data_IF_233737261096
#
_entry.id   IF_233737261096
#
_cell.length_a   1.000
_cell.length_b   1.000
_cell.length_c   1.000
_cell.angle_alpha   90.00
_cell.angle_beta   90.00
_cell.angle_gamma   90.00
#
_symmetry.space_group_name_H-M   'P 1'
#
loop_
_entity.id
_entity.type
_entity.pdbx_description
1 polymer ?
#
# COMPACT_ATOMS: atom_id res chain seq x y z
N UNK A 1 -33.99 -48.37 -30.85
CA UNK A 1 -33.33 -48.11 -29.88
C UNK A 1 -31.93 -47.29 -30.12
N UNK A 2 -31.44 -46.88 -31.43
CA UNK A 2 -30.59 -46.34 -31.79
C UNK A 2 -31.08 -44.40 -31.33
N UNK A 3 -32.31 -43.76 -31.69
CA UNK A 3 -32.83 -42.52 -31.69
C UNK A 3 -32.97 -42.14 -30.25
N UNK A 4 -33.45 -43.13 -29.62
CA UNK A 4 -33.89 -43.01 -27.64
C UNK A 4 -32.39 -42.41 -26.95
N UNK A 5 -31.30 -43.44 -27.87
CA UNK A 5 -30.09 -43.12 -26.59
C UNK A 5 -29.69 -41.28 -27.18
N UNK A 6 -29.90 -41.41 -28.69
CA UNK A 6 -29.34 -39.62 -28.97
C UNK A 6 -29.85 -38.53 -28.02
N UNK A 7 -31.15 -38.96 -27.80
CA UNK A 7 -31.90 -37.80 -27.39
C UNK A 7 -31.58 -37.93 -25.90
N UNK A 8 -31.65 -38.88 -25.08
CA UNK A 8 -31.14 -38.68 -23.70
C UNK A 8 -29.63 -38.09 -22.99
N UNK A 9 -28.54 -38.82 -24.46
CA UNK A 9 -27.01 -37.91 -24.74
C UNK A 9 -27.39 -36.16 -24.62
N UNK A 10 -28.24 -35.77 -25.80
CA UNK A 10 -28.56 -34.52 -25.78
C UNK A 10 -29.13 -33.70 -24.42
N UNK A 11 -29.84 -34.23 -23.81
CA UNK A 11 -30.17 -33.93 -22.17
C UNK A 11 -29.35 -34.03 -21.66
N UNK A 12 -28.82 -34.88 -21.56
CA UNK A 12 -27.71 -34.97 -20.17
C UNK A 12 -26.04 -33.94 -20.87
N UNK A 13 -26.04 -33.07 -21.98
CA UNK A 13 -25.39 -32.35 -22.26
C UNK A 13 -25.78 -30.34 -21.99
N UNK A 14 -27.31 -30.53 -21.69
CA UNK A 14 -27.54 -29.27 -21.63
C UNK A 14 -28.02 -29.21 -20.02
N UNK A 15 -27.94 -29.99 -18.89
CA UNK A 15 -27.62 -29.87 -17.72
C UNK A 15 -26.25 -29.63 -17.20
N UNK A 16 -25.22 -29.86 -18.32
CA UNK A 16 -23.87 -29.65 -18.26
C UNK A 16 -23.23 -28.20 -18.14
N UNK A 17 -24.26 -27.27 -18.43
CA UNK A 17 -23.83 -25.84 -19.63
C UNK A 17 -23.99 -25.24 -17.61
N UNK A 18 -22.93 -25.61 -16.45
CA UNK A 18 -22.74 -24.61 -15.31
C UNK A 18 -22.42 -23.23 -16.05
N UNK A 19 -23.55 -22.55 -16.01
CA UNK A 19 -23.28 -21.13 -16.04
C UNK A 19 -22.23 -20.51 -15.37
N UNK A 20 -20.79 -20.55 -15.98
CA UNK A 20 -19.70 -19.40 -15.44
C UNK A 20 -20.18 -18.24 -15.37
N UNK A 21 -20.93 -18.05 -13.93
CA UNK A 21 -21.85 -16.71 -13.91
C UNK A 21 -20.04 -16.03 -13.45
N UNK A 22 -20.42 -14.94 -14.27
CA UNK A 22 -19.33 -14.21 -13.73
C UNK A 22 -19.61 -13.51 -12.38
N UNK A 23 -18.44 -13.05 -11.42
CA UNK A 23 -18.74 -12.50 -10.60
C UNK A 23 -19.15 -11.01 -10.76
N UNK A 24 -19.93 -10.74 -9.25
CA UNK A 24 -20.96 -9.42 -9.21
C UNK A 24 -19.92 -8.32 -9.34
N UNK A 25 -18.72 -9.01 -8.81
CA UNK A 25 -17.66 -7.25 -8.53
C UNK A 25 -16.52 -8.52 -8.49
N UNK A 26 -15.82 -7.30 -9.83
CA UNK A 26 -13.96 -7.44 -9.73
C UNK A 26 -13.08 -6.33 -9.58
N UNK A 27 -11.94 -6.98 -8.98
CA UNK A 27 -11.46 -5.92 -8.07
C UNK A 27 -9.95 -6.26 -8.67
N UNK A 28 -9.24 -5.23 -8.91
CA UNK A 28 -7.69 -5.55 -8.69
C UNK A 28 -7.13 -4.77 -7.84
N UNK A 29 -6.11 -5.44 -6.81
CA UNK A 29 -5.77 -5.52 -5.72
C UNK A 29 -4.00 -5.48 -5.64
N UNK A 30 -3.50 -4.77 -5.16
CA UNK A 30 -2.14 -4.73 -4.35
C UNK A 30 -2.12 -4.77 -2.95
N UNK A 31 -3.15 -5.27 -2.14
CA UNK A 31 -3.32 -5.79 -0.82
C UNK A 31 -2.74 -6.73 -0.49
N UNK A 32 -2.50 -6.87 0.86
CA UNK A 32 -1.53 -8.23 0.96
C UNK A 32 -2.67 -9.09 0.99
N UNK A 33 -2.69 -10.10 1.14
CA UNK A 33 -3.55 -11.74 1.38
C UNK A 33 -4.35 -12.04 2.08
N UNK A 34 -3.35 -11.19 3.70
CA UNK A 34 -4.86 -11.65 4.75
C UNK A 34 -5.67 -10.31 4.82
N UNK A 35 -5.56 -9.18 4.58
CA UNK A 35 -6.34 -8.04 4.15
C UNK A 35 -7.60 -8.66 3.42
N UNK A 36 -7.18 -9.04 2.34
CA UNK A 36 -8.06 -9.56 1.30
C UNK A 36 -8.94 -10.79 1.47
N UNK A 37 -8.07 -11.86 2.27
CA UNK A 37 -8.80 -12.87 3.10
C UNK A 37 -9.94 -12.40 4.25
N UNK A 38 -10.04 -10.88 5.08
CA UNK A 38 -10.72 -10.63 6.35
C UNK A 38 -11.61 -10.17 5.26
N UNK A 39 -11.79 -9.06 4.19
CA UNK A 39 -12.38 -8.52 3.59
C UNK A 39 -13.32 -8.85 2.33
N UNK A 40 -12.81 -9.46 1.71
CA UNK A 40 -13.32 -10.05 0.65
C UNK A 40 -14.79 -11.18 1.20
N UNK A 41 -14.40 -12.25 2.28
CA UNK A 41 -15.23 -12.69 2.62
C UNK A 41 -16.32 -12.28 2.93
N UNK A 42 -16.00 -11.19 4.01
CA UNK A 42 -16.74 -10.46 5.22
C UNK A 42 -18.00 -9.78 3.72
N UNK A 43 -17.26 -9.27 3.15
CA UNK A 43 -17.98 -8.35 1.80
C UNK A 43 -19.08 -9.48 1.16
N UNK A 44 -18.82 -10.68 0.63
CA UNK A 44 -19.80 -11.54 0.47
C UNK A 44 -20.70 -11.78 0.97
N UNK A 45 -20.63 -12.45 2.51
CA UNK A 45 -21.28 -12.73 3.08
C UNK A 45 -22.35 -11.84 3.76
N UNK A 46 -22.24 -10.32 3.61
CA UNK A 46 -22.85 -9.48 3.97
C UNK A 46 -24.26 -8.71 2.66
N UNK A 47 -23.44 -8.90 1.71
CA UNK A 47 -24.08 -8.83 0.53
C UNK A 47 -24.99 -9.46 0.03
N UNK A 48 -24.17 -11.27 -0.15
CA UNK A 48 -24.45 -12.20 -1.54
C UNK A 48 -23.74 -11.99 -2.53
N UNK A 49 -23.53 -10.78 -3.01
CA UNK A 49 -22.23 -10.47 -3.74
C UNK A 49 -21.13 -11.66 -4.15
N UNK A 50 -20.86 -12.05 -5.53
CA UNK A 50 -19.40 -12.72 -5.30
C UNK A 50 -18.66 -11.87 -6.03
N UNK A 51 -17.27 -12.20 -5.56
CA UNK A 51 -16.13 -11.22 -5.64
C UNK A 51 -14.83 -11.93 -6.56
N UNK A 52 -14.69 -11.82 -7.60
CA UNK A 52 -13.15 -12.10 -8.28
C UNK A 52 -11.71 -11.00 -8.38
N UNK A 53 -10.95 -11.49 -7.69
CA UNK A 53 -9.70 -10.81 -7.56
C UNK A 53 -8.80 -10.94 -8.42
N UNK A 54 -8.02 -10.11 -8.52
CA UNK A 54 -6.61 -10.04 -9.45
C UNK A 54 -5.71 -8.85 -8.80
N UNK A 55 -4.75 -10.23 -8.58
CA UNK A 55 -3.52 -9.19 -7.50
C UNK A 55 -2.26 -9.13 -8.45
N UNK A 56 -1.15 -8.17 -8.00
CA UNK A 56 -0.53 -7.44 -8.77
C UNK A 56 0.26 -6.40 -7.66
N UNK A 57 1.12 -5.87 -8.45
CA UNK A 57 1.69 -4.56 -7.38
C UNK A 57 0.83 -3.51 -8.30
N UNK A 58 0.90 -2.63 -7.45
CA UNK A 58 0.40 -1.19 -7.25
C UNK A 58 0.49 -0.83 -8.82
N UNK A 59 1.75 -0.75 -9.27
CA UNK A 59 2.23 -0.21 -10.38
C UNK A 59 1.89 -1.01 -11.83
N UNK A 60 1.50 -2.32 -11.54
CA UNK A 60 1.08 -3.22 -12.49
C UNK A 60 -0.67 -3.50 -13.11
N UNK A 61 -1.14 -2.99 -11.30
CA UNK A 61 -2.75 -2.91 -11.63
C UNK A 61 -2.86 -1.44 -11.87
N UNK A 62 -2.44 -0.62 -11.75
CA UNK A 62 -2.71 0.96 -12.20
C UNK A 62 -1.94 0.98 -13.67
N UNK A 63 -1.44 0.16 -14.13
CA UNK A 63 -1.38 0.22 -15.66
C UNK A 63 -2.33 -0.65 -16.68
N UNK A 64 -2.88 -1.77 -16.03
CA UNK A 64 -3.94 -2.06 -16.37
C UNK A 64 -5.31 -1.21 -16.47
N UNK A 65 -5.58 -0.90 -15.40
CA UNK A 65 -6.41 0.30 -15.33
C UNK A 65 -6.43 0.96 -16.40
N UNK A 66 -5.39 1.94 -16.87
CA UNK A 66 -4.76 3.05 -17.83
C UNK A 66 -5.52 2.35 -19.32
N UNK A 67 -4.64 1.44 -19.50
CA UNK A 67 -5.10 0.19 -20.34
C UNK A 67 -6.40 0.03 -20.53
N UNK A 68 -7.25 -0.68 -19.88
CA UNK A 68 -9.02 -0.58 -20.02
C UNK A 68 -9.63 0.85 -20.27
N UNK A 69 -9.19 1.42 -19.68
CA UNK A 69 -9.78 2.81 -19.30
C UNK A 69 -9.87 3.61 -20.91
N UNK A 70 -8.23 3.29 -21.08
CA UNK A 70 -8.08 4.38 -22.31
C UNK A 70 -8.29 3.23 -24.07
N UNK A 71 -8.79 1.74 -23.98
CA UNK A 71 -8.91 1.13 -25.01
C UNK A 71 -11.00 1.33 -24.84
N UNK A 72 -11.35 1.86 -23.71
CA UNK A 72 -12.75 1.97 -23.25
C UNK A 72 -13.51 0.23 -23.11
N UNK A 73 -12.74 -0.28 -22.91
CA UNK A 73 -12.91 -1.66 -22.63
C UNK A 73 -12.41 -2.17 -21.10
N UNK A 74 -13.38 -1.42 -20.16
CA UNK A 74 -13.38 -1.91 -19.06
C UNK A 74 -14.02 -2.80 -18.69
N UNK A 75 -13.60 -4.15 -17.56
CA UNK A 75 -13.88 -5.24 -17.14
C UNK A 75 -13.80 -5.30 -15.84
N UNK A 76 -12.98 -4.86 -15.15
CA UNK A 76 -12.75 -4.65 -13.68
C UNK A 76 -13.60 -3.23 -13.05
N UNK A 77 -14.00 -3.23 -11.91
CA UNK A 77 -14.79 -2.16 -11.20
C UNK A 77 -14.26 -1.54 -10.16
N UNK A 78 -13.16 -2.32 -9.47
CA UNK A 78 -12.40 -1.39 -8.09
C UNK A 78 -10.67 -1.41 -8.65
N UNK A 79 -10.72 -0.59 -8.17
CA UNK A 79 -8.63 -0.91 -8.13
C UNK A 79 -8.44 0.03 -6.57
N UNK A 80 -8.11 -1.25 -5.74
CA UNK A 80 -7.77 -1.19 -4.66
C UNK A 80 -6.09 -1.26 -4.12
N UNK A 81 -5.28 -0.55 -4.55
CA UNK A 81 -3.93 -0.55 -4.39
C UNK A 81 -3.44 0.82 -4.13
N UNK A 82 -2.54 0.89 -3.75
CA UNK A 82 -1.83 2.41 -3.34
C UNK A 82 -2.49 3.64 -2.66
N UNK A 83 -1.97 4.66 -2.59
CA UNK A 83 -2.47 5.58 -1.55
C UNK A 83 -2.84 6.49 -2.73
N UNK A 84 -3.17 8.04 -2.52
CA UNK A 84 -3.77 8.92 -3.17
C UNK A 84 -2.27 9.90 -3.96
N UNK A 85 -1.42 9.65 -3.52
CA UNK A 85 -0.16 10.28 -3.93
C UNK A 85 0.32 9.84 -4.98
N UNK A 86 -0.08 8.44 -5.21
CA UNK A 86 0.57 7.20 -6.24
C UNK A 86 -0.35 7.70 -7.50
N UNK A 87 -1.64 7.89 -6.99
CA UNK A 87 -3.20 7.82 -8.02
C UNK A 87 -3.45 9.50 -8.36
N UNK A 88 -2.88 9.97 -7.85
CA UNK A 88 -3.24 11.74 -8.17
C UNK A 88 -3.25 12.08 -9.72
N UNK A 89 -1.90 11.67 -10.45
CA UNK A 89 -1.63 11.77 -11.76
C UNK A 89 -2.83 11.08 -12.39
N UNK A 90 -3.32 10.39 -12.22
CA UNK A 90 -4.52 9.31 -12.75
C UNK A 90 -6.03 9.28 -12.59
N UNK A 91 -6.26 10.60 -12.06
CA UNK A 91 -7.33 11.10 -11.36
C UNK A 91 -8.81 10.33 -12.32
N UNK A 92 -8.50 10.94 -13.66
CA UNK A 92 -9.28 10.92 -14.89
C UNK A 92 -9.50 9.29 -15.16
N UNK A 93 -8.83 7.94 -14.61
CA UNK A 93 -9.19 6.63 -14.31
C UNK A 93 -10.38 6.34 -13.56
N UNK A 94 -10.39 6.90 -12.71
CA UNK A 94 -11.31 6.37 -11.53
C UNK A 94 -13.02 7.33 -11.37
N UNK A 95 -13.87 6.78 -11.13
CA UNK A 95 -15.38 7.22 -10.57
C UNK A 95 -15.38 8.38 -9.50
N UNK A 96 -15.62 9.41 -9.58
CA UNK A 96 -16.22 10.40 -8.73
C UNK A 96 -17.00 9.42 -7.73
N UNK A 97 -16.39 9.34 -6.67
CA UNK A 97 -17.34 8.83 -5.46
C UNK A 97 -17.45 8.97 -3.98
N UNK A 98 -18.31 9.56 -3.62
CA UNK A 98 -17.95 9.77 -1.66
C UNK A 98 -18.65 8.59 -1.48
N UNK A 99 -17.94 7.76 -0.27
CA UNK A 99 -18.68 6.74 0.73
C UNK A 99 -19.65 7.19 1.38
N UNK A 100 -20.74 6.65 1.70
CA UNK A 100 -21.99 6.98 2.78
C UNK A 100 -20.85 7.04 3.86
N UNK A 101 -19.91 6.39 4.36
CA UNK A 101 -19.61 6.36 5.43
C UNK A 101 -18.18 7.35 5.72
N UNK A 102 -18.06 8.54 4.74
CA UNK A 102 -17.14 9.35 5.02
C UNK A 102 -17.42 10.48 6.21
N UNK A 103 -18.15 10.88 6.62
CA UNK A 103 -18.50 11.78 7.52
C UNK A 103 -17.67 10.84 8.91
N UNK A 104 -17.92 9.81 8.95
CA UNK A 104 -17.59 8.97 10.10
C UNK A 104 -15.74 8.31 10.19
N UNK A 105 -15.27 8.97 9.10
CA UNK A 105 -13.67 8.97 9.02
C UNK A 105 -13.20 10.37 9.85
N UNK A 106 -11.79 10.02 10.33
CA UNK A 106 -11.33 11.32 10.80
C UNK A 106 -11.04 12.35 9.70
N UNK A 107 -11.30 13.45 9.85
CA UNK A 107 -11.02 14.91 8.94
C UNK A 107 -10.03 14.58 8.12
N UNK A 108 -8.66 14.01 8.23
CA UNK A 108 -7.71 14.01 7.29
C UNK A 108 -7.70 12.65 6.05
N UNK A 109 -8.91 12.12 6.52
CA UNK A 109 -8.85 11.09 5.83
C UNK A 109 -9.92 10.81 5.16
N UNK A 110 -11.00 12.26 4.97
CA UNK A 110 -11.88 12.29 4.19
C UNK A 110 -11.85 12.87 2.74
N UNK A 111 -12.78 11.73 2.17
CA UNK A 111 -13.23 12.68 1.14
C UNK A 111 -13.51 13.80 0.72
N UNK A 112 -12.58 14.88 0.21
CA UNK A 112 -12.98 16.25 -0.31
C UNK A 112 -14.55 16.68 -1.36
N UNK A 113 -15.38 15.55 -1.42
CA UNK A 113 -16.65 15.52 -2.85
C UNK A 113 -16.18 15.56 -3.82
N UNK A 114 -15.01 16.05 -4.50
CA UNK A 114 -14.48 15.99 -5.62
C UNK A 114 -13.65 14.98 -6.11
N UNK A 115 -13.24 14.71 -4.85
CA UNK A 115 -12.00 13.44 -5.02
C UNK A 115 -12.29 11.85 -4.86
N UNK A 116 -11.95 11.23 -5.69
CA UNK A 116 -12.41 10.05 -6.46
C UNK A 116 -11.51 8.89 -5.03
N UNK A 117 -10.73 9.40 -4.28
CA UNK A 117 -10.42 8.47 -3.80
C UNK A 117 -10.78 8.41 -2.34
N UNK A 118 -11.15 7.01 -1.84
CA UNK A 118 -11.62 7.10 -0.15
C UNK A 118 -10.93 6.26 0.65
N UNK A 119 -9.96 6.70 1.66
CA UNK A 119 -9.59 6.28 2.46
C UNK A 119 -9.78 5.07 3.73
N UNK A 120 -9.38 4.10 3.33
CA UNK A 120 -9.67 2.82 4.38
C UNK A 120 -8.98 2.71 5.42
N UNK A 121 -7.96 2.59 5.09
CA UNK A 121 -6.56 2.29 6.19
C UNK A 121 -5.71 3.48 6.00
N UNK A 122 -5.15 3.33 7.21
CA UNK A 122 -3.68 4.65 7.39
C UNK A 122 -2.43 3.41 7.66
N UNK A 123 -1.08 4.18 6.74
CA UNK A 123 -0.24 2.94 7.33
C UNK A 123 1.24 3.69 7.02
N UNK A 124 1.44 4.39 8.11
CA UNK A 124 3.05 4.71 7.95
C UNK A 124 4.32 4.07 7.52
N UNK A 125 5.04 4.48 7.04
CA UNK A 125 6.41 4.12 7.01
C UNK A 125 7.26 3.88 8.10
N UNK A 126 7.96 2.62 8.18
CA UNK A 126 8.75 2.68 9.17
C UNK A 126 10.21 2.19 8.51
N UNK A 127 11.00 2.08 9.37
CA UNK A 127 12.48 1.11 9.19
C UNK A 127 11.98 -0.29 10.37
N UNK A 128 12.25 -1.31 9.55
CA UNK A 128 12.44 -2.63 10.09
C UNK A 128 14.20 -2.82 10.43
N UNK A 129 14.38 -3.19 10.89
CA UNK A 129 16.02 -3.48 11.94
C UNK A 129 16.22 -4.73 12.62
N UNK A 130 17.54 -4.91 12.33
CA UNK A 130 17.63 -6.59 12.64
C UNK A 130 18.98 -6.14 14.12
N UNK A 131 17.84 -6.18 15.24
CA UNK A 131 18.32 -5.29 16.80
C UNK A 131 20.60 -6.44 16.82
N UNK A 132 19.89 -7.78 16.27
CA UNK A 132 21.32 -8.65 16.32
C UNK A 132 22.49 -7.78 15.50
N UNK A 133 22.12 -8.07 14.08
CA UNK A 133 23.35 -7.29 13.68
C UNK A 133 23.81 -5.70 14.34
N UNK A 134 22.47 -4.97 14.08
CA UNK A 134 23.03 -3.63 14.65
C UNK A 134 24.05 -3.65 16.66
N UNK A 135 23.65 -4.88 16.77
CA UNK A 135 24.25 -5.38 17.90
C UNK A 135 26.03 -5.49 18.18
N UNK A 136 26.32 -6.67 16.81
CA UNK A 136 27.38 -6.69 16.72
C UNK A 136 27.99 -5.83 15.92
N UNK A 137 27.44 -4.98 15.31
CA UNK A 137 27.90 -3.32 14.74
C UNK A 137 28.45 -2.23 15.70
N UNK A 138 27.87 -2.71 16.68
CA UNK A 138 28.20 -1.66 17.84
C UNK A 138 27.12 -0.36 17.31
N UNK A 139 26.30 -0.43 16.58
CA UNK A 139 25.92 1.07 16.29
C UNK A 139 24.13 0.70 16.73
N UNK A 140 23.38 2.16 16.70
CA UNK A 140 22.10 2.46 16.99
C UNK A 140 21.46 2.86 15.54
N UNK A 141 20.13 2.56 15.32
CA UNK A 141 19.37 3.13 14.29
C UNK A 141 17.96 3.87 14.86
N UNK A 142 17.76 5.37 15.14
CA UNK A 142 16.52 5.48 15.48
C UNK A 142 16.03 6.64 14.60
N UNK A 143 16.62 7.28 13.60
CA UNK A 143 15.93 7.71 12.44
C UNK A 143 16.36 7.99 10.76
N UNK A 144 16.46 8.65 10.34
CA UNK A 144 17.17 8.59 8.99
C UNK A 144 18.28 8.95 9.01
N UNK A 145 18.89 10.00 9.94
CA UNK A 145 20.59 10.17 9.98
C UNK A 145 21.44 9.18 10.22
N UNK A 146 20.74 8.05 10.88
CA UNK A 146 21.33 6.96 11.17
C UNK A 146 22.15 6.25 10.52
N UNK A 147 20.94 6.26 8.98
CA UNK A 147 21.29 5.38 7.72
C UNK A 147 22.71 5.55 7.01
N UNK A 148 23.15 6.86 7.62
CA UNK A 148 24.46 7.28 6.56
C UNK A 148 25.52 6.66 7.48
N UNK A 149 25.94 6.20 8.65
CA UNK A 149 26.66 5.39 9.26
C UNK A 149 27.45 4.87 8.37
N UNK A 150 28.68 4.27 8.47
CA UNK A 150 29.49 4.12 7.06
C UNK A 150 29.67 2.51 7.33
N UNK A 151 28.84 1.82 8.76
CA UNK A 151 28.65 0.00 9.44
C UNK A 151 27.77 -0.50 8.78
N UNK A 152 26.67 0.48 8.09
CA UNK A 152 25.24 0.20 7.36
C UNK A 152 25.93 0.36 5.76
N UNK A 153 26.73 0.56 4.89
CA UNK A 153 26.89 0.12 3.77
C UNK A 153 27.09 -1.30 2.61
N UNK A 154 26.00 -1.09 2.21
CA UNK A 154 25.71 -2.72 2.13
C UNK A 154 24.61 -3.29 2.48
N UNK A 155 24.17 -2.90 3.82
CA UNK A 155 23.34 -3.55 4.80
C UNK A 155 22.24 -2.92 4.86
N UNK A 156 21.49 -1.78 3.70
CA UNK A 156 20.35 -1.87 3.81
C UNK A 156 19.63 -1.53 2.76
N UNK A 157 18.42 -2.29 2.88
CA UNK A 157 17.82 -2.50 1.72
C UNK A 157 16.00 -1.71 1.58
N UNK A 158 16.22 -1.21 0.09
CA UNK A 158 14.96 -0.98 0.30
C UNK A 158 14.45 -1.14 -0.90
N UNK A 159 12.64 -0.93 -1.50
CA UNK A 159 11.96 -1.46 -2.59
C UNK A 159 12.24 -0.02 -3.57
N UNK A 160 12.36 -0.19 -4.75
CA UNK A 160 12.24 1.04 -5.90
C UNK A 160 11.23 1.93 -6.42
N UNK A 161 11.26 3.37 -5.50
CA UNK A 161 10.28 4.47 -5.48
C UNK A 161 9.51 4.71 -6.95
N UNK A 162 10.11 4.37 -7.68
CA UNK A 162 9.50 4.02 -8.91
C UNK A 162 7.78 3.56 -9.11
N UNK A 163 8.53 2.18 -8.57
CA UNK A 163 7.54 1.36 -9.39
C UNK A 163 6.49 0.69 -7.63
N UNK A 164 7.09 1.13 -6.35
CA UNK A 164 6.35 0.35 -5.37
C UNK A 164 6.18 1.53 -4.60
N UNK A 165 4.84 1.71 -3.59
CA UNK A 165 3.91 2.88 -3.18
C UNK A 165 4.64 3.38 -1.90
N UNK A 166 4.76 1.86 -1.03
CA UNK A 166 5.69 2.18 0.25
C UNK A 166 6.73 2.79 -0.06
N UNK A 167 7.76 1.70 -0.66
CA UNK A 167 9.07 2.68 -1.53
C UNK A 167 9.29 4.00 -1.58
N UNK A 168 8.30 4.56 -2.42
CA UNK A 168 8.20 6.19 -2.41
C UNK A 168 7.44 6.36 -1.18
N UNK A 169 7.23 6.76 -0.81
CA UNK A 169 6.24 7.08 0.63
C UNK A 169 7.16 7.07 1.99
N UNK A 170 8.55 5.73 1.62
CA UNK A 170 9.73 5.79 2.11
C UNK A 170 10.83 7.35 2.07
N UNK A 171 10.99 7.10 0.78
CA UNK A 171 12.25 8.18 0.17
C UNK A 171 11.43 9.68 0.51
N UNK A 172 9.79 9.95 0.36
CA UNK A 172 9.13 11.01 0.70
C UNK A 172 9.27 11.49 2.39
N UNK A 173 9.64 10.52 3.42
CA UNK A 173 10.04 10.35 4.58
C UNK A 173 11.42 11.04 4.92
N UNK A 174 12.01 10.17 4.26
CA UNK A 174 13.67 10.60 4.22
C UNK A 174 14.01 12.02 3.74
N UNK A 175 13.12 13.01 2.39
CA UNK A 175 12.91 13.67 2.00
C UNK A 175 12.47 14.73 3.40
N UNK A 176 10.97 14.80 3.47
CA UNK A 176 10.89 15.77 4.47
C UNK A 176 11.76 15.87 6.12
N UNK A 177 12.09 14.52 6.54
CA UNK A 177 12.72 14.29 7.53
C UNK A 177 14.46 15.38 7.48
N UNK A 178 15.13 15.06 6.67
CA UNK A 178 16.47 15.62 6.47
C UNK A 178 16.23 16.76 5.59
N UNK A 179 14.94 17.27 5.19
CA UNK A 179 15.15 18.42 4.33
C UNK A 179 14.33 19.42 5.50
N UNK A 180 13.92 19.12 7.01
CA UNK A 180 13.63 19.97 7.87
C UNK A 180 12.37 20.26 7.43
N UNK A 181 11.40 19.46 6.75
CA UNK A 181 10.29 19.72 6.27
C UNK A 181 9.74 20.13 5.31
N UNK A 182 10.78 20.53 4.06
CA UNK A 182 10.85 21.08 2.81
C UNK A 182 11.70 19.81 1.85
N UNK A 183 10.64 18.87 1.24
CA UNK A 183 11.29 17.85 0.04
C UNK A 183 12.06 18.24 -0.66
N UNK A 184 11.91 19.32 -1.04
CA UNK A 184 12.79 19.97 -2.55
C UNK A 184 13.86 20.50 -1.98
N UNK A 185 14.33 20.96 -1.12
CA UNK A 185 15.48 21.56 -0.62
C UNK A 185 17.00 20.58 -0.94
N UNK A 186 17.96 21.69 -1.60
CA UNK A 186 19.46 20.73 -1.63
C UNK A 186 19.94 20.08 -0.54
N UNK A 187 19.41 20.19 1.02
CA UNK A 187 19.92 19.63 2.08
C UNK A 187 19.16 18.02 2.03
N UNK A 188 17.99 18.14 1.89
CA UNK A 188 16.84 16.65 2.11
C UNK A 188 17.92 15.76 0.18
N UNK A 189 18.07 16.39 -0.56
CA UNK A 189 18.63 15.69 -1.96
C UNK A 189 19.93 14.90 -1.79
N UNK A 190 21.21 15.89 -0.95
CA UNK A 190 22.49 15.72 -0.37
C UNK A 190 22.00 15.02 0.49
N UNK A 191 21.20 14.32 1.38
CA UNK A 191 20.95 13.29 2.14
C UNK A 191 21.12 12.08 1.38
N UNK A 192 20.04 12.20 0.12
CA UNK A 192 20.07 11.02 -0.77
C UNK A 192 21.05 10.51 -1.42
N UNK A 193 21.66 11.34 -1.69
CA UNK A 193 22.98 10.85 -2.49
C UNK A 193 23.81 10.16 -1.54
N UNK A 194 24.15 10.65 -0.29
CA UNK A 194 24.57 9.70 1.01
C UNK A 194 24.50 8.52 1.67
N UNK A 195 22.46 8.09 1.08
CA UNK A 195 22.02 7.26 1.48
C UNK A 195 22.03 6.49 0.36
N UNK A 196 22.03 6.60 -1.00
CA UNK A 196 22.24 5.76 -2.18
C UNK A 196 23.71 5.12 -2.31
N UNK A 197 24.54 6.22 -1.38
CA UNK A 197 26.04 5.23 -1.19
C UNK A 197 26.38 4.32 -0.40
N UNK A 198 24.96 4.19 0.67
CA UNK A 198 25.27 3.31 1.54
C UNK A 198 24.34 2.09 1.52
N UNK A 199 23.54 2.28 0.85
CA UNK A 199 22.61 1.74 0.52
C UNK A 199 23.49 0.57 -1.23
N UNK A 200 24.38 0.96 -1.61
CA UNK A 200 25.47 0.32 -2.40
C UNK A 200 24.26 -0.95 -3.51
N UNK A 201 22.99 0.02 -4.01
CA UNK A 201 22.85 -0.84 -5.01
C UNK A 201 21.53 -2.23 -4.35
N UNK A 202 21.21 -2.08 -3.17
CA UNK A 202 20.82 -3.23 -2.94
C UNK A 202 19.07 -2.56 -2.92
N UNK A 203 18.65 -2.85 -3.69
CA UNK A 203 16.93 -2.61 -4.08
C UNK A 203 16.36 -3.83 -4.59
N UNK A 204 14.93 -4.15 -3.83
CA UNK A 204 14.40 -5.15 -4.00
C UNK A 204 13.49 -5.16 -4.64
N UNK A 205 12.88 -5.94 -5.55
CA UNK A 205 11.43 -5.74 -6.41
C UNK A 205 10.09 -5.33 -5.73
N UNK A 206 10.09 -6.07 -4.49
CA UNK A 206 8.72 -5.68 -3.21
C UNK A 206 9.45 -5.26 -2.46
N UNK A 207 8.30 -4.87 -1.45
CA UNK A 207 8.41 -4.64 -0.25
C UNK A 207 8.36 -5.73 1.02
N UNK A 208 7.59 -6.86 0.42
CA UNK A 208 8.06 -8.12 1.18
C UNK A 208 9.60 -8.64 1.47
N UNK A 209 10.05 -8.47 0.05
CA UNK A 209 11.34 -8.64 -0.15
C UNK A 209 12.74 -7.94 1.06
N UNK A 210 11.66 -6.57 1.10
CA UNK A 210 12.69 -5.87 1.93
C UNK A 210 12.38 -5.99 3.51
N UNK A 211 11.05 -6.40 3.89
CA UNK A 211 11.01 -6.64 5.43
C UNK A 211 11.63 -8.42 5.53
N UNK A 212 11.07 -9.18 4.76
CA UNK A 212 11.49 -10.80 5.32
C UNK A 212 13.39 -10.28 5.22
N UNK A 213 13.88 -9.58 3.79
CA UNK A 213 15.12 -9.72 3.93
C UNK A 213 15.88 -9.55 5.18
N UNK A 214 15.22 -8.39 5.87
CA UNK A 214 15.81 -7.93 7.50
C UNK A 214 15.79 -9.51 8.49
N UNK A 215 14.62 -9.88 8.49
CA UNK A 215 14.17 -10.81 9.49
C UNK A 215 14.85 -12.32 9.07
N UNK A 216 15.50 -12.45 7.93
CA UNK A 216 16.20 -13.66 7.69
C UNK A 216 17.98 -13.12 8.15
N UNK A 217 18.47 -11.89 8.27
CA UNK A 217 19.48 -11.45 9.01
C UNK A 217 20.44 -11.18 7.64
N UNK A 218 20.10 -11.31 6.55
CA UNK A 218 20.47 -10.73 4.92
C UNK A 218 20.74 -9.07 5.31
N UNK A 219 19.95 -8.25 5.97
CA UNK A 219 20.29 -7.02 5.56
C UNK A 219 20.24 -6.59 7.43
N UNK A 220 20.74 -5.35 7.90
CA UNK A 220 20.36 -4.59 9.14
C UNK A 220 19.34 -3.89 8.94
N UNK A 221 19.03 -2.97 8.03
CA UNK A 221 18.17 -2.18 8.06
C UNK A 221 16.84 -2.08 6.92
N UNK A 222 16.01 -2.16 6.78
CA UNK A 222 14.98 -2.55 5.81
C UNK A 222 14.00 -1.37 5.55
N UNK A 223 13.87 -0.67 4.65
CA UNK A 223 12.58 0.68 4.52
C UNK A 223 11.74 0.08 4.10
N UNK A 224 10.79 0.53 5.33
CA UNK A 224 9.01 -0.55 4.70
C UNK A 224 7.80 -0.10 5.21
N UNK A 225 6.72 -0.43 5.32
CA UNK A 225 5.53 0.00 5.90
C UNK A 225 5.25 -1.02 7.19
N UNK A 226 3.97 -0.62 7.96
CA UNK A 226 3.96 -0.39 9.52
C UNK A 226 3.47 -2.48 9.95
N UNK A 227 2.45 -2.75 8.79
CA UNK A 227 1.62 -3.77 9.29
C UNK A 227 2.81 -5.17 9.42
N UNK A 228 3.47 -5.39 8.26
CA UNK A 228 4.01 -6.82 8.60
C UNK A 228 5.16 -6.49 9.51
N UNK A 229 5.97 -5.12 9.38
CA UNK A 229 6.98 -5.10 10.24
C UNK A 229 7.03 -5.16 11.82
N UNK A 230 5.60 -5.08 12.61
CA UNK A 230 5.14 -4.94 13.60
C UNK A 230 4.54 -6.51 13.92
N UNK A 231 4.17 -7.05 12.67
CA UNK A 231 4.15 -8.58 12.88
C UNK A 231 5.03 -9.54 12.68
N UNK A 232 6.44 -9.26 12.11
CA UNK A 232 7.26 -9.93 12.58
C UNK A 232 8.35 -9.89 14.07
N UNK A 233 7.77 -8.20 14.71
CA UNK A 233 8.18 -7.83 15.56
C UNK A 233 7.64 -8.75 16.68
N UNK A 234 6.41 -8.75 16.54
CA UNK A 234 5.73 -9.25 17.43
C UNK A 234 5.73 -10.50 17.81
N UNK A 235 5.73 -11.44 16.54
CA UNK A 235 5.71 -12.96 16.34
C UNK A 235 7.70 -13.32 17.61
N UNK A 236 8.63 -12.51 17.55
CA UNK A 236 9.27 -12.84 18.65
C UNK A 236 10.45 -14.15 18.13
N UNK A 237 10.38 -14.20 16.73
CA UNK A 237 10.77 -15.52 16.49
C UNK A 237 12.40 -14.67 15.72
N UNK A 238 12.01 -13.97 15.12
CA UNK A 238 13.31 -12.72 14.18
C UNK A 238 13.87 -11.80 15.29
N UNK A 239 15.27 -11.86 15.40
CA UNK A 239 16.01 -10.55 16.51
C UNK A 239 15.38 -9.50 15.55
N UNK A 240 14.15 -8.59 15.47
CA UNK A 240 14.05 -7.39 14.30
C UNK A 240 12.91 -6.92 15.51
N UNK A 241 13.16 -5.38 15.21
CA UNK A 241 12.28 -4.37 15.55
C UNK A 241 11.70 -3.05 14.87
N UNK A 242 10.78 -2.74 14.87
CA UNK A 242 10.38 -1.35 14.20
C UNK A 242 10.74 -0.14 14.96
N UNK A 243 11.22 0.84 13.70
CA UNK A 243 11.62 1.81 14.02
C UNK A 243 10.72 2.87 13.58
N UNK A 244 10.26 4.00 14.34
CA UNK A 244 9.38 4.68 13.33
C UNK A 244 10.68 6.30 13.71
N UNK A 245 10.61 6.78 12.66
CA UNK A 245 11.91 7.94 12.83
C UNK A 245 11.76 8.97 13.64
N UNK A 246 13.20 9.21 14.35
CA UNK A 246 12.74 10.27 15.42
C UNK A 246 12.53 11.82 14.41
N UNK A 247 12.70 11.95 13.22
CA UNK A 247 12.55 13.38 12.15
C UNK A 247 11.33 13.25 11.89
N UNK A 248 10.63 11.91 11.78
CA UNK A 248 9.10 11.96 11.47
C UNK A 248 8.54 10.80 10.58
N UNK A 249 7.45 10.50 9.92
CA UNK A 249 7.04 10.13 9.36
C UNK A 249 5.50 10.00 8.35
N UNK A 250 5.78 9.49 7.13
CA UNK A 250 4.40 10.26 6.44
C UNK A 250 3.80 8.84 6.88
N UNK A 251 2.22 9.28 6.70
CA UNK A 251 1.23 8.67 7.20
C UNK A 251 -0.09 8.71 6.18
N UNK A 252 0.35 8.24 5.06
CA UNK A 252 -0.20 8.45 3.57
C UNK A 252 -2.24 7.19 4.15
N UNK A 253 -2.91 7.38 3.82
CA UNK A 253 -4.85 6.64 4.08
C UNK A 253 -4.02 5.85 2.84
N UNK A 254 -4.71 5.20 2.92
CA UNK A 254 -4.56 3.55 1.55
C UNK A 254 -5.99 3.61 1.09
N UNK A 255 -6.30 4.17 0.33
CA UNK A 255 -7.63 4.08 -0.69
C UNK A 255 -7.88 2.94 -1.47
N UNK A 256 -9.60 2.97 -1.80
CA UNK A 256 -10.13 2.12 -2.56
C UNK A 256 -10.91 3.03 -3.38
N UNK A 257 -11.03 2.62 -4.76
CA UNK A 257 -11.29 3.62 -6.02
C UNK A 257 -12.13 2.86 -6.67
N UNK A 258 -13.53 3.42 -7.83
CA UNK A 258 -14.32 2.67 -9.02
C UNK A 258 -13.83 3.36 -9.56
N UNK A 259 -13.38 1.96 -10.85
CA UNK A 259 -12.38 2.21 -11.98
C UNK A 259 -13.73 3.26 -12.49
N UNK A 260 -13.13 4.02 -13.91
CA UNK A 260 -14.16 4.86 -14.53
C UNK A 260 -14.82 4.16 -15.06
N UNK A 261 -16.45 4.33 -15.46
CA UNK A 261 -17.13 2.91 -16.23
C UNK A 261 -17.10 1.90 -15.53
N UNK A 262 -16.89 1.68 -14.61
CA UNK A 262 -17.45 -0.17 -14.13
C UNK A 262 -18.13 -0.63 -14.91
N UNK A 263 -17.78 -1.52 -14.92
CA UNK A 263 -19.19 -2.53 -15.16
C UNK A 263 -20.65 -2.60 -14.13
N UNK A 264 -20.31 -2.96 -12.75
CA UNK A 264 -20.78 -3.36 -11.42
C UNK A 264 -20.91 -2.38 -10.93
N UNK A 265 -21.30 -1.09 -11.63
CA UNK A 265 -21.32 0.71 -10.60
C UNK A 265 -21.98 0.27 -9.26
N UNK A 266 -22.82 -0.16 -8.91
CA UNK A 266 -23.62 -0.52 -7.70
C UNK A 266 -22.97 -1.24 -6.83
N UNK A 267 -22.44 -2.76 -7.37
CA UNK A 267 -21.80 -3.38 -6.46
C UNK A 267 -20.18 -2.80 -5.89
N UNK A 268 -19.89 -2.10 -7.07
CA UNK A 268 -18.53 -1.55 -6.33
C UNK A 268 -18.80 -0.03 -5.40
N UNK A 269 -20.20 0.85 -5.79
CA UNK A 269 -20.20 1.75 -4.09
C UNK A 269 -20.17 1.05 -3.07
N UNK A 270 -21.40 -0.17 -2.70
CA UNK A 270 -21.60 -1.25 -2.03
C UNK A 270 -20.05 -1.53 -1.45
N UNK A 271 -19.27 -2.06 -2.32
CA UNK A 271 -18.05 -2.68 -1.88
C UNK A 271 -16.90 -1.29 -1.62
N UNK A 272 -16.62 -0.05 -1.55
CA UNK A 272 -16.42 1.02 -1.10
C UNK A 272 -17.20 1.18 0.30
N UNK A 273 -18.72 1.53 0.23
CA UNK A 273 -18.57 1.66 1.66
C UNK A 273 -18.75 0.65 2.47
N UNK A 274 -18.47 -0.69 2.38
CA UNK A 274 -18.25 -1.94 3.72
C UNK A 274 -16.96 -1.71 3.68
N UNK A 275 -16.14 -1.34 2.93
CA UNK A 275 -14.60 -1.91 3.36
C UNK A 275 -14.35 -0.59 4.31
N UNK A 276 -15.24 1.15 3.88
CA UNK A 276 -14.87 2.27 5.40
C UNK A 276 -16.14 1.19 6.20
N UNK A 277 -16.53 0.78 6.47
CA UNK A 277 -17.96 0.66 7.61
C UNK A 277 -17.14 -0.08 8.60
N UNK A 278 -17.63 0.36 9.47
CA UNK A 278 -17.58 0.26 11.14
C UNK A 278 -16.94 -1.45 11.00
N UNK A 279 -17.78 -2.47 11.17
CA UNK A 279 -17.82 -3.61 11.05
C UNK A 279 -16.28 -4.31 10.43
N UNK A 280 -16.14 -3.85 8.73
CA UNK A 280 -14.84 -4.38 8.19
C UNK A 280 -13.80 -3.44 8.94
N UNK A 281 -13.50 -2.05 9.23
CA UNK A 281 -12.00 -1.41 10.28
C UNK A 281 -12.18 -2.31 11.11
N UNK A 282 -13.07 -2.80 12.37
CA UNK A 282 -13.22 -3.06 13.63
C UNK A 282 -12.09 -5.02 13.33
N UNK A 283 -12.96 -5.44 12.24
CA UNK A 283 -12.33 -6.70 12.04
C UNK A 283 -11.24 -6.91 11.55
N UNK A 284 -10.70 -5.78 10.49
CA UNK A 284 -9.65 -5.59 9.82
C UNK A 284 -8.16 -5.20 11.26
N UNK A 285 -8.91 -4.64 11.72
CA UNK A 285 -7.41 -3.66 13.12
C UNK A 285 -7.82 -5.11 14.04
N UNK A 286 -8.79 -5.75 14.08
CA UNK A 286 -8.50 -6.63 15.56
C UNK A 286 -7.72 -7.69 15.00
N UNK A 287 -7.23 -8.22 13.61
CA UNK A 287 -6.50 -8.95 13.15
C UNK A 287 -4.94 -8.93 12.59
N UNK A 288 -4.81 -7.05 12.00
CA UNK A 288 -3.88 -6.59 10.94
C UNK A 288 -3.46 -5.46 12.24
N UNK A 289 -2.46 -5.17 11.58
CA UNK A 289 -1.46 -4.09 12.45
C UNK A 289 -1.94 -2.73 11.26
N UNK A 290 -3.32 -2.74 10.93
CA UNK A 290 -3.60 -1.27 10.06
C UNK A 290 -4.15 -0.80 10.98
N UNK A 291 -3.78 1.00 10.99
CA UNK A 291 -4.36 1.60 11.17
C UNK A 291 -6.00 2.22 10.77
N UNK A 292 -6.87 2.18 11.25
CA UNK A 292 -8.18 2.58 11.00
C UNK A 292 -8.20 4.03 10.37
N UNK A 293 -8.88 4.70 9.53
CA UNK A 293 -9.05 5.92 9.05
C UNK A 293 -10.45 6.22 9.99
N UNK A 294 -11.35 5.57 10.55
CA UNK A 294 -12.58 5.77 11.14
C UNK A 294 -12.39 6.32 12.65
N UNK A 295 -12.98 7.36 12.95
CA UNK A 295 -13.06 7.66 14.49
C UNK A 295 -13.75 6.63 15.12
N UNK A 296 -13.13 6.16 16.74
CA UNK A 296 -13.93 5.68 17.80
C UNK A 296 -13.38 3.93 17.55
N UNK A 297 -12.62 4.06 16.73
CA UNK A 297 -11.69 2.31 16.26
C UNK A 297 -10.15 1.98 16.86
N UNK A 298 -9.88 1.70 17.62
CA UNK A 298 -8.70 1.43 18.53
C UNK A 298 -7.52 0.76 17.51
N UNK A 299 -6.60 1.05 17.48
CA UNK A 299 -5.40 0.07 16.81
C UNK A 299 -5.05 -1.11 17.77
N UNK A 300 -4.95 -1.99 16.90
CA UNK A 300 -4.15 -2.86 17.60
C UNK A 300 -2.82 -2.71 18.89
N UNK A 301 -3.20 -3.43 19.53
CA UNK A 301 -2.22 -3.42 21.43
C UNK A 301 -0.72 -3.77 20.46
N UNK A 302 -0.40 -4.27 19.67
CA UNK A 302 1.17 -4.38 19.31
C UNK A 302 1.39 -2.85 18.38
N UNK A 303 0.95 -2.31 17.93
CA UNK A 303 1.06 -0.89 17.35
C UNK A 303 1.85 -0.17 18.49
N UNK A 304 2.09 0.86 18.00
CA UNK A 304 2.70 2.18 18.54
C UNK A 304 1.98 2.79 18.72
N UNK A 305 1.27 3.54 19.98
CA UNK A 305 -0.05 4.59 20.09
C UNK A 305 0.14 5.66 18.98
N UNK A 306 -0.65 6.37 18.01
CA UNK A 306 -0.33 7.47 17.33
C UNK A 306 -0.13 9.02 18.09
N UNK A 307 0.08 8.85 19.18
CA UNK A 307 0.33 9.71 19.94
C UNK A 307 1.89 10.01 20.03
N UNK A 308 2.21 9.13 19.70
CA UNK A 308 3.64 8.66 20.03
C UNK A 308 4.55 8.58 18.69
N UNK A 309 3.88 8.98 17.34
CA UNK A 309 4.32 8.97 16.34
C UNK A 309 4.50 11.10 15.70
N UNK A 310 5.48 10.85 15.88
CA UNK A 310 6.16 12.14 14.74
C UNK A 310 5.70 12.32 13.46
N UNK A 311 4.88 13.13 13.15
CA UNK A 311 4.54 13.26 11.59
C UNK A 311 4.97 15.24 11.45
N UNK A 312 5.19 14.75 10.38
CA UNK A 312 5.33 15.99 9.33
C UNK A 312 4.65 17.21 9.61
N UNK A 313 4.27 18.73 10.15
CA UNK A 313 3.61 19.63 9.69
C UNK A 313 3.33 19.86 8.65
N UNK A 314 4.38 19.86 8.26
CA UNK A 314 4.12 20.42 6.40
C UNK A 314 3.89 19.51 5.16
N UNK A 315 3.43 18.33 5.77
CA UNK A 315 3.51 17.33 4.84
C UNK A 315 1.78 17.36 4.01
N UNK A 316 1.40 17.12 2.51
CA UNK A 316 0.36 17.35 2.25
C UNK A 316 0.30 16.35 1.22
N UNK A 317 -0.68 15.60 0.91
CA UNK A 317 -0.49 14.55 0.11
C UNK A 317 -1.02 15.47 -1.05
N UNK A 318 -1.54 16.70 -1.86
CA UNK A 318 -1.74 17.33 -2.40
C UNK A 318 -0.22 17.51 -3.22
N UNK A 319 0.64 18.40 -2.22
CA UNK A 319 2.03 18.75 -2.91
C UNK A 319 2.66 17.53 -3.10
N UNK A 320 2.67 16.68 -2.61
CA UNK A 320 3.28 15.17 -3.10
C UNK A 320 2.47 14.89 -4.35
N UNK A 321 1.25 14.60 -4.53
CA UNK A 321 0.66 14.36 -5.53
C UNK A 321 1.33 14.95 -7.06
N UNK A 322 1.21 16.69 -6.85
CA UNK A 322 1.58 17.60 -7.37
C UNK A 322 3.29 17.00 -8.56
N UNK A 323 4.17 17.13 -7.36
CA UNK A 323 5.62 16.78 -7.57
C UNK A 323 5.99 15.46 -7.64
N UNK A 324 4.74 14.59 -7.54
CA UNK A 324 5.65 12.65 -7.67
C UNK A 324 6.39 12.86 -8.88
N UNK A 325 6.16 13.36 -9.77
CA UNK A 325 7.10 12.68 -11.23
C UNK A 325 8.09 13.21 -11.01
N UNK A 326 8.39 14.52 -10.84
CA UNK A 326 9.56 15.55 -10.47
C UNK A 326 10.66 14.31 -9.49
N UNK A 327 9.85 14.48 -8.11
CA UNK A 327 10.57 13.57 -7.09
C UNK A 327 11.23 12.40 -7.19
N UNK A 328 10.23 11.70 -8.88
CA UNK A 328 10.78 9.87 -8.70
C UNK A 328 11.91 10.19 -10.32
N UNK A 329 11.91 11.53 -10.51
CA UNK A 329 12.71 11.58 -11.81
C UNK A 329 14.18 12.03 -11.29
N UNK A 330 13.87 12.96 -10.54
CA UNK A 330 15.39 13.14 -9.39
C UNK A 330 15.69 12.47 -8.71
N UNK A 331 15.04 11.32 -8.35
CA UNK A 331 15.72 9.73 -7.72
C UNK A 331 16.75 9.36 -8.67
N UNK A 332 15.95 9.22 -9.62
CA UNK A 332 16.48 7.83 -11.18
C UNK A 332 17.79 8.87 -11.00
N UNK A 333 17.82 10.00 -11.51
CA UNK A 333 19.08 10.83 -11.68
C UNK A 333 20.07 10.80 -10.62
N UNK A 334 19.84 10.76 -9.27
CA UNK A 334 20.43 10.65 -8.37
C UNK A 334 20.97 9.05 -8.34
N UNK A 335 20.31 8.32 -8.47
CA UNK A 335 20.61 6.71 -8.49
C UNK A 335 21.83 6.50 -9.70
N UNK A 336 21.39 7.33 -10.62
CA UNK A 336 22.61 7.27 -12.18
C UNK A 336 23.55 7.78 -11.77
N UNK A 337 23.65 8.93 -10.79
CA UNK A 337 25.12 10.06 -10.57
C UNK A 337 26.05 8.85 -9.34
N UNK A 338 25.29 8.13 -8.60
CA UNK A 338 25.73 7.24 -7.78
C UNK A 338 26.52 5.72 -7.91
N UNK A 339 25.78 5.34 -9.30
CA UNK A 339 26.19 4.09 -9.79
C UNK A 339 27.53 4.27 -10.98
N UNK A 340 27.76 5.38 -10.98
CA UNK A 340 28.85 5.87 -11.90
C UNK A 340 30.15 5.79 -10.62
#
# INVERSE_FOLDING_TARGET
>A
MKKSISLVLALLLMLGAASAFAADLSIYSARNERLNNIVIPAFEQATGLTVEMITGSSGEVLQRVKSEVETGNVTVDIHWAADETMLAANRDLFEPYVSTQNEALLPQFQNAGDNCFNNAYAEPNVMIVNTKMLEEMGIQVEGYADLLQPELKGKIITADPANSSSAFQCLIGMLYGMGKGDPMSEEAWAFIDQFLQNLDGKVASSSSQVYNGVANGEYAVGLSYEDPCVELEAAGMQPVKVVYAVEGTVYPGESVQIIKNAPHMDAAKQFVDFVLSEESQKAVCAELNLRPCRAGIEVNAKMKPDSEITRFDTYTTQFIAEHKSEIVQKYIEHVEMNME
#
